data_IF_028088236393
#
_entry.id   IF_028088236393
#
_cell.length_a   1.000
_cell.length_b   1.000
_cell.length_c   1.000
_cell.angle_alpha   90.00
_cell.angle_beta   90.00
_cell.angle_gamma   90.00
#
_symmetry.space_group_name_H-M   'P 1'
#
loop_
_entity.id
_entity.type
_entity.pdbx_description
1 polymer ?
#
# COMPACT_ATOMS: atom_id res chain seq x y z
N UNK A 1 14.38 -9.89 5.50
CA UNK A 1 13.72 -8.79 4.32
C UNK A 1 13.08 -7.67 5.22
N UNK A 2 13.47 -6.76 5.11
CA UNK A 2 12.08 -5.45 5.42
C UNK A 2 10.52 -5.71 5.28
N UNK A 3 10.46 -5.10 5.95
CA UNK A 3 8.56 -5.07 5.96
C UNK A 3 8.13 -3.96 4.85
N UNK A 4 7.31 -4.05 3.47
CA UNK A 4 6.95 -3.18 3.24
C UNK A 4 5.62 -2.35 3.41
N UNK A 5 5.79 -1.60 3.67
CA UNK A 5 4.04 -0.37 3.81
C UNK A 5 3.53 -0.56 2.61
N UNK A 6 2.62 -0.57 2.00
CA UNK A 6 1.24 -0.40 0.63
C UNK A 6 0.15 0.36 1.02
N UNK A 7 0.27 1.09 0.45
CA UNK A 7 -1.08 2.40 0.52
C UNK A 7 -1.61 2.09 -0.67
N UNK A 8 -2.67 1.45 -0.49
CA UNK A 8 -3.58 0.72 -1.77
C UNK A 8 -4.80 1.31 -1.33
N UNK A 9 -5.91 0.25 -2.35
CA UNK A 9 -6.98 1.08 -2.68
C UNK A 9 -7.52 1.99 -3.62
N UNK A 10 -6.41 2.49 -3.99
CA UNK A 10 -6.71 3.34 -5.42
C UNK A 10 -6.35 3.04 -7.32
N UNK A 11 -7.27 2.16 -7.61
CA UNK A 11 -8.64 1.31 -6.64
C UNK A 11 -7.84 -0.28 -6.35
N UNK A 12 -8.67 -0.73 -5.62
CA UNK A 12 -8.23 -1.69 -4.60
C UNK A 12 -7.91 -3.22 -5.57
N UNK A 13 -8.62 -3.50 -7.26
CA UNK A 13 -8.23 -4.03 -7.60
C UNK A 13 -6.49 -4.13 -8.27
N UNK A 14 -6.10 -2.46 -8.50
CA UNK A 14 -4.72 -2.66 -8.49
C UNK A 14 -3.90 -3.21 -7.92
N UNK A 15 -4.31 -2.72 -6.41
CA UNK A 15 -3.21 -3.59 -5.39
C UNK A 15 -3.31 -4.75 -5.39
N UNK A 16 -4.59 -5.30 -5.50
CA UNK A 16 -3.82 -7.41 -5.73
C UNK A 16 -2.58 -7.63 -6.20
N UNK A 17 -2.84 -7.29 -7.63
CA UNK A 17 -1.45 -7.12 -8.60
C UNK A 17 -0.27 -6.84 -7.69
N UNK A 18 0.17 -5.98 -6.89
CA UNK A 18 1.49 -5.65 -6.44
C UNK A 18 1.24 -6.58 -5.11
N UNK A 19 0.57 -6.94 -4.71
CA UNK A 19 0.38 -8.35 -3.27
C UNK A 19 1.10 -9.19 -4.18
N UNK A 20 0.46 -9.46 -4.71
CA UNK A 20 1.05 -10.60 -5.63
C UNK A 20 2.40 -10.62 -6.32
N UNK A 21 2.98 -9.84 -7.00
CA UNK A 21 4.22 -9.37 -7.64
C UNK A 21 5.27 -9.33 -6.49
N UNK A 22 4.67 -8.79 -5.30
CA UNK A 22 5.76 -9.04 -4.33
C UNK A 22 6.15 -10.33 -3.68
N UNK A 23 4.93 -11.05 -3.15
CA UNK A 23 5.28 -12.36 -2.74
C UNK A 23 5.88 -13.54 -3.67
N UNK A 24 5.28 -13.60 -5.27
CA UNK A 24 6.44 -14.39 -6.56
C UNK A 24 7.40 -14.04 -6.19
N UNK A 25 7.89 -12.61 -6.10
CA UNK A 25 9.25 -12.22 -6.19
C UNK A 25 10.14 -12.36 -5.40
N UNK A 26 9.40 -12.78 -4.01
CA UNK A 26 10.04 -13.15 -2.61
C UNK A 26 10.43 -14.55 -2.78
N UNK A 27 9.36 -15.41 -2.79
CA UNK A 27 9.41 -16.84 -3.59
C UNK A 27 10.11 -17.04 -4.32
N UNK A 28 10.45 -16.76 -5.62
CA UNK A 28 11.33 -16.88 -6.45
C UNK A 28 12.86 -16.55 -5.84
N UNK A 29 13.21 -15.72 -5.28
CA UNK A 29 14.46 -15.33 -4.83
C UNK A 29 15.04 -16.31 -3.92
N UNK A 30 13.83 -16.31 -2.74
CA UNK A 30 14.44 -17.03 -1.46
C UNK A 30 13.84 -18.82 -1.36
N UNK A 31 13.21 -19.25 -2.49
CA UNK A 31 12.63 -20.54 -2.64
C UNK A 31 11.47 -20.75 -1.61
N UNK A 32 11.01 -22.62 -2.05
CA UNK A 32 10.37 -22.75 -0.70
C UNK A 32 9.18 -22.34 -0.54
N UNK A 33 8.71 -22.03 0.89
CA UNK A 33 7.33 -20.71 1.62
C UNK A 33 7.38 -20.33 1.93
N UNK A 34 8.93 -19.25 0.97
CA UNK A 34 8.99 -17.77 1.60
C UNK A 34 7.86 -16.80 1.08
N UNK A 35 7.29 -15.74 1.47
CA UNK A 35 6.44 -14.98 1.20
C UNK A 35 6.88 -13.75 1.65
N UNK A 36 6.38 -12.60 0.99
CA UNK A 36 6.81 -10.83 1.11
C UNK A 36 6.40 -10.42 3.19
N UNK A 37 7.16 -10.34 3.75
CA UNK A 37 6.74 -9.47 4.48
C UNK A 37 5.96 -7.92 4.56
N UNK A 38 4.52 -7.79 4.42
CA UNK A 38 4.06 -6.56 4.08
C UNK A 38 3.06 -6.20 4.86
N UNK A 39 2.21 -4.92 5.19
CA UNK A 39 1.37 -3.89 5.72
C UNK A 39 0.68 -3.78 4.59
N UNK A 40 -0.62 -3.74 4.86
CA UNK A 40 -1.52 -3.10 3.75
C UNK A 40 -2.43 -2.13 4.06
N UNK A 41 -2.82 -0.81 3.74
CA UNK A 41 -3.42 0.18 4.40
C UNK A 41 -4.11 0.31 3.25
N UNK A 42 -5.15 0.02 2.94
CA UNK A 42 -6.52 0.45 1.98
C UNK A 42 -7.15 1.36 2.06
N UNK A 43 -6.60 2.26 1.58
CA UNK A 43 -7.88 3.72 1.85
C UNK A 43 -9.23 2.88 1.28
N UNK A 44 -10.10 4.03 1.48
CA UNK A 44 -11.46 4.16 0.79
C UNK A 44 -10.89 4.93 -1.01
N UNK A 45 -11.18 4.64 -1.76
CA UNK A 45 -10.50 5.32 -2.97
C UNK A 45 -11.72 6.59 -3.74
N UNK A 46 -12.25 6.49 -2.73
CA UNK A 46 -14.35 7.37 -2.88
C UNK A 46 -13.54 8.90 -2.45
N UNK A 47 -12.44 8.88 -1.16
CA UNK A 47 -12.33 10.02 -0.95
C UNK A 47 -10.91 10.49 -1.56
N UNK A 48 -10.47 9.57 -1.63
CA UNK A 48 -9.17 10.04 -2.49
C UNK A 48 -9.16 10.76 -3.61
N UNK A 49 -10.45 9.99 -5.02
CA UNK A 49 -11.07 10.62 -5.86
C UNK A 49 -11.49 11.64 -5.93
N UNK A 50 -12.51 12.06 -4.71
CA UNK A 50 -13.15 13.32 -4.80
C UNK A 50 -11.94 14.46 -4.94
N UNK A 51 -10.88 13.75 -3.40
CA UNK A 51 -9.49 15.15 -3.69
C UNK A 51 -9.45 15.75 -4.77
N UNK A 52 -8.69 14.70 -5.72
CA UNK A 52 -8.34 14.67 -7.05
C UNK A 52 -9.63 15.43 -7.90
N UNK A 53 -10.83 14.91 -8.48
CA UNK A 53 -11.67 15.80 -9.08
C UNK A 53 -11.66 17.46 -8.66
N UNK A 54 -11.76 17.51 -7.11
CA UNK A 54 -11.76 19.04 -6.56
C UNK A 54 -10.52 20.08 -6.98
N UNK A 55 -9.37 19.20 -7.34
CA UNK A 55 -8.10 19.70 -6.92
C UNK A 55 -7.04 19.61 -6.06
N UNK A 56 -7.91 19.06 -4.42
CA UNK A 56 -7.45 19.36 -3.34
C UNK A 56 -6.52 18.09 -3.27
N UNK A 57 -5.43 18.82 -3.75
CA UNK A 57 -3.96 17.82 -3.29
C UNK A 57 -2.71 17.46 -2.02
N UNK A 58 -3.65 18.85 -1.06
CA UNK A 58 -3.68 19.36 0.00
C UNK A 58 -4.36 18.02 0.83
N UNK A 59 -5.23 17.77 0.75
CA UNK A 59 -6.27 17.11 1.82
C UNK A 59 -5.79 15.53 1.01
N UNK A 60 -5.17 15.32 -0.08
CA UNK A 60 -5.43 13.79 -0.30
C UNK A 60 -3.95 13.57 0.30
N UNK A 61 -2.79 14.94 -0.12
CA UNK A 61 -1.30 14.46 0.76
C UNK A 61 -1.38 14.42 2.63
N UNK A 62 -2.52 15.03 3.13
CA UNK A 62 -3.17 14.36 4.41
C UNK A 62 -3.70 13.18 4.75
N UNK A 63 -4.48 12.74 3.76
CA UNK A 63 -4.64 11.19 3.99
C UNK A 63 -3.78 10.51 3.74
N UNK A 64 -2.99 10.68 2.70
CA UNK A 64 -1.94 9.09 2.33
C UNK A 64 -0.58 9.57 3.82
N UNK A 65 0.03 10.71 4.25
CA UNK A 65 0.59 10.89 5.26
C UNK A 65 0.18 9.93 6.61
N UNK A 66 -1.20 10.58 6.64
CA UNK A 66 -1.40 9.57 7.82
C UNK A 66 -1.94 8.16 7.25
N UNK A 67 -2.24 7.37 6.53
CA UNK A 67 -1.58 5.98 6.02
C UNK A 67 -0.62 5.25 6.06
N UNK A 68 0.40 6.42 6.04
CA UNK A 68 2.42 6.48 5.83
C UNK A 68 2.38 5.91 7.32
N UNK A 69 2.05 7.04 7.84
CA UNK A 69 2.53 6.74 9.44
C UNK A 69 1.99 5.88 10.28
N UNK A 70 0.43 5.76 9.82
CA UNK A 70 0.00 3.83 10.45
C UNK A 70 1.15 2.89 10.25
N UNK A 71 1.06 2.86 9.10
CA UNK A 71 1.90 2.08 8.49
C UNK A 71 3.44 1.83 9.29
N UNK A 72 4.18 2.62 9.74
CA UNK A 72 5.57 2.95 10.08
C UNK A 72 5.23 2.58 11.52
N UNK A 73 4.24 2.92 11.91
CA UNK A 73 3.98 2.72 13.44
C UNK A 73 3.26 0.99 13.96
N UNK A 74 2.56 0.60 12.66
CA UNK A 74 2.62 -0.78 12.50
C UNK A 74 3.72 -1.72 12.00
N UNK A 75 5.03 -1.39 11.85
CA UNK A 75 6.25 -1.93 11.53
C UNK A 75 6.70 -2.39 10.73
N UNK A 76 6.58 -0.94 9.50
CA UNK A 76 6.77 -0.81 8.00
C UNK A 76 8.63 -0.36 8.16
N UNK A 77 9.06 -0.80 7.31
CA UNK A 77 10.56 0.00 7.38
C UNK A 77 11.02 0.08 5.84
#
# INVERSE_FOLDING_TARGET
MKTIGLIGGMSWESTITYYQVLNETIKQALGGLHSAKCILYSVDFEEIEKCQANGDWNRSAEILSDAAQSLEKAGAD
#
